data_IF_594665671368
#
_entry.id   IF_594665671368
#
_cell.length_a   1.000
_cell.length_b   1.000
_cell.length_c   1.000
_cell.angle_alpha   90.00
_cell.angle_beta   90.00
_cell.angle_gamma   90.00
#
_symmetry.space_group_name_H-M   'P 1'
#
loop_
_entity.id
_entity.type
_entity.pdbx_description
1 polymer ?
#
# COMPACT_ATOMS: atom_id res chain seq x y z
N UNK A 1 25.10 -47.53 -25.77
CA UNK A 1 25.21 -47.38 -24.27
C UNK A 1 24.86 -46.00 -24.42
N UNK A 2 23.31 -45.79 -23.38
CA UNK A 2 23.17 -44.25 -23.51
C UNK A 2 22.84 -44.06 -22.12
N UNK A 3 23.85 -43.10 -21.69
CA UNK A 3 22.84 -42.60 -20.48
C UNK A 3 22.13 -41.67 -19.81
N UNK A 4 21.21 -41.21 -19.31
CA UNK A 4 20.29 -40.44 -19.26
C UNK A 4 19.42 -40.08 -17.67
N UNK A 5 19.65 -39.47 -16.65
CA UNK A 5 19.58 -38.28 -15.98
C UNK A 5 18.29 -38.51 -16.02
N UNK A 6 17.88 -38.23 -14.73
CA UNK A 6 16.41 -38.28 -13.56
C UNK A 6 16.17 -36.38 -13.40
N UNK A 7 15.24 -36.40 -14.26
CA UNK A 7 14.73 -34.95 -13.89
C UNK A 7 13.34 -34.78 -13.25
N UNK A 8 13.46 -34.82 -11.95
CA UNK A 8 11.87 -35.42 -11.24
C UNK A 8 11.31 -33.58 -11.15
N UNK A 9 10.21 -33.40 -11.85
CA UNK A 9 9.80 -32.78 -11.95
C UNK A 9 8.72 -32.32 -10.14
N UNK A 10 9.16 -31.43 -9.62
CA UNK A 10 7.93 -31.46 -8.19
C UNK A 10 6.45 -30.56 -8.79
N UNK A 11 5.60 -31.35 -9.23
CA UNK A 11 4.18 -30.66 -9.05
C UNK A 11 3.61 -30.55 -7.78
N UNK A 12 3.70 -29.30 -7.57
CA UNK A 12 2.77 -28.86 -6.06
C UNK A 12 1.65 -29.10 -5.99
N UNK A 13 1.23 -30.57 -5.63
CA UNK A 13 -0.76 -30.83 -5.56
C UNK A 13 -0.76 -30.56 -4.12
N UNK A 14 -2.17 -29.74 -3.73
CA UNK A 14 -2.92 -29.55 -2.85
C UNK A 14 -3.01 -30.31 -1.55
N UNK A 15 -2.02 -29.08 -0.22
CA UNK A 15 -2.80 -30.25 0.80
C UNK A 15 -4.38 -30.01 1.22
N UNK A 16 -4.57 -30.84 0.86
CA UNK A 16 -6.11 -31.10 1.35
C UNK A 16 -6.86 -32.33 1.35
N UNK A 17 -6.60 -33.28 1.70
CA UNK A 17 -7.43 -34.45 2.43
C UNK A 17 -6.36 -35.67 2.95
N UNK A 18 -6.15 -35.29 4.22
CA UNK A 18 -5.34 -36.15 5.61
C UNK A 18 -6.36 -36.49 6.60
N UNK A 19 -7.44 -36.17 6.97
CA UNK A 19 -7.97 -36.60 8.08
C UNK A 19 -9.32 -37.06 7.72
N UNK A 20 -9.05 -38.79 7.12
CA UNK A 20 -9.91 -39.67 7.30
C UNK A 20 -9.19 -40.99 6.90
N UNK A 21 -9.18 -42.01 7.77
CA UNK A 21 -8.37 -43.32 7.78
C UNK A 21 -7.26 -43.66 8.22
N UNK A 22 -6.86 -43.87 9.09
CA UNK A 22 -6.11 -44.65 9.62
C UNK A 22 -6.25 -44.95 11.04
N UNK A 23 -7.00 -46.35 10.90
CA UNK A 23 -7.59 -47.17 12.61
C UNK A 23 -7.09 -48.50 12.34
N UNK A 24 -5.54 -48.87 12.76
CA UNK A 24 -5.48 -49.95 12.99
C UNK A 24 -3.82 -50.07 13.64
N UNK A 25 -4.21 -50.88 15.08
CA UNK A 25 -3.24 -51.60 15.98
C UNK A 25 -1.79 -50.91 15.60
N UNK A 26 -0.90 -50.87 16.85
CA UNK A 26 -0.92 -51.36 18.34
C UNK A 26 -0.89 -50.24 19.18
N UNK A 27 -1.01 -50.84 20.62
CA UNK A 27 -0.54 -49.44 21.74
C UNK A 27 0.86 -49.57 21.80
N UNK A 28 1.58 -48.99 21.34
CA UNK A 28 2.69 -48.32 22.33
C UNK A 28 3.23 -47.02 21.25
N UNK A 29 2.82 -45.76 20.97
CA UNK A 29 3.43 -44.90 20.42
C UNK A 29 3.70 -43.97 21.50
N UNK A 30 5.08 -43.40 20.95
CA UNK A 30 5.51 -42.32 21.87
C UNK A 30 4.98 -40.82 21.41
N UNK A 31 4.15 -40.07 22.26
CA UNK A 31 3.79 -39.16 22.18
C UNK A 31 4.72 -38.23 21.75
N UNK A 32 5.17 -38.00 20.29
CA UNK A 32 5.75 -36.94 19.73
C UNK A 32 4.94 -36.17 19.88
N UNK A 33 4.72 -34.77 20.42
CA UNK A 33 4.83 -33.65 20.17
C UNK A 33 4.76 -32.95 18.78
N UNK A 34 4.47 -33.06 17.94
CA UNK A 34 4.62 -32.17 16.65
C UNK A 34 3.84 -30.61 17.03
N UNK A 35 5.34 -30.29 17.66
CA UNK A 35 5.13 -28.81 17.48
C UNK A 35 5.17 -28.15 16.38
N UNK A 36 3.60 -27.68 15.82
CA UNK A 36 3.47 -27.27 14.95
C UNK A 36 4.69 -25.77 14.54
N UNK A 37 5.41 -25.97 13.58
CA UNK A 37 6.22 -24.96 13.45
C UNK A 37 5.32 -23.10 13.48
N UNK A 38 5.46 -22.73 14.76
CA UNK A 38 4.72 -21.35 14.67
C UNK A 38 5.81 -20.50 13.51
N UNK A 39 5.23 -20.42 12.68
CA UNK A 39 6.27 -19.70 11.86
C UNK A 39 5.61 -18.34 11.57
N UNK A 40 6.42 -17.79 12.16
CA UNK A 40 5.97 -16.24 12.42
C UNK A 40 6.85 -15.72 10.89
N UNK A 41 5.54 -15.06 10.66
CA UNK A 41 5.82 -13.71 9.39
C UNK A 41 6.48 -13.05 9.60
N UNK A 42 7.53 -12.78 9.23
CA UNK A 42 8.55 -11.74 8.84
C UNK A 42 8.66 -11.01 7.68
N UNK A 43 7.94 -9.85 8.18
CA UNK A 43 7.54 -8.49 7.35
C UNK A 43 8.95 -8.36 6.76
N UNK A 44 9.05 -7.61 5.32
CA UNK A 44 10.27 -6.69 4.49
C UNK A 44 9.70 -6.17 3.42
N UNK A 45 10.64 -4.99 3.26
CA UNK A 45 10.38 -4.35 2.78
C UNK A 45 10.16 -4.33 1.49
N UNK A 46 9.31 -4.25 0.16
CA UNK A 46 9.02 -4.54 -1.32
C UNK A 46 7.98 -6.07 -1.10
N UNK A 47 7.66 -6.76 0.13
CA UNK A 47 6.96 -7.73 -0.01
C UNK A 47 5.05 -7.45 -0.31
N UNK A 48 4.91 -8.60 -1.08
CA UNK A 48 3.26 -8.32 -1.30
C UNK A 48 2.49 -8.83 -0.26
N UNK A 49 2.17 -7.77 0.54
CA UNK A 49 1.28 -7.44 1.70
C UNK A 49 -0.69 -6.56 1.82
N UNK A 50 -1.06 -7.21 2.41
CA UNK A 50 -2.91 -7.13 2.32
C UNK A 50 -2.81 -6.26 1.17
N UNK A 51 -2.72 -6.53 -0.08
CA UNK A 51 -3.39 -5.68 -1.06
C UNK A 51 -2.13 -4.84 -1.46
N UNK A 52 -1.44 -4.64 -1.19
CA UNK A 52 -0.35 -3.57 -1.67
C UNK A 52 1.30 -4.33 -1.87
N UNK A 53 1.96 -3.25 -1.09
CA UNK A 53 3.60 -3.77 -1.69
C UNK A 53 4.07 -2.81 0.10
N UNK A 54 4.76 -3.59 1.16
CA UNK A 54 5.50 -2.73 1.96
C UNK A 54 6.62 -2.06 1.80
N UNK A 55 6.42 -0.15 2.18
CA UNK A 55 7.52 0.85 1.67
C UNK A 55 7.71 0.96 3.48
N UNK A 56 7.62 1.24 4.05
CA UNK A 56 7.84 1.29 5.61
C UNK A 56 7.72 0.40 6.51
N UNK A 57 8.60 0.05 7.53
CA UNK A 57 8.40 -0.73 8.32
C UNK A 57 8.39 0.21 10.24
N UNK A 58 7.81 -0.21 11.06
CA UNK A 58 8.10 0.20 12.45
C UNK A 58 9.17 -0.48 13.26
N UNK A 59 9.69 0.13 13.75
CA UNK A 59 10.32 -0.44 14.60
C UNK A 59 10.45 -1.97 15.81
N UNK A 60 9.37 -2.21 15.36
CA UNK A 60 8.45 -3.33 16.23
C UNK A 60 8.14 -4.62 14.95
N UNK A 61 8.42 -4.29 13.25
CA UNK A 61 8.56 -4.90 12.50
C UNK A 61 7.26 -5.74 11.88
N UNK A 62 6.07 -5.48 12.85
CA UNK A 62 4.84 -5.62 12.93
C UNK A 62 4.09 -4.52 12.21
N UNK A 63 4.21 -3.31 12.59
CA UNK A 63 3.14 -2.75 11.76
C UNK A 63 4.23 -1.51 10.95
N UNK A 64 3.43 -0.83 9.72
CA UNK A 64 3.84 -0.06 8.88
C UNK A 64 2.96 0.85 7.43
N UNK A 65 3.90 0.94 6.81
CA UNK A 65 2.68 1.51 5.50
C UNK A 65 3.21 0.51 4.14
N UNK A 66 1.69 0.25 3.67
CA UNK A 66 2.00 -0.05 2.29
C UNK A 66 1.42 0.57 1.20
N UNK A 67 1.73 0.94 0.17
CA UNK A 67 1.38 1.32 -1.02
C UNK A 67 0.57 0.74 -2.05
N UNK A 68 -0.36 1.24 -2.78
CA UNK A 68 -0.61 0.47 -3.68
C UNK A 68 -0.12 0.47 -5.16
N UNK A 69 -0.18 -0.79 -5.52
CA UNK A 69 0.44 -1.27 -6.99
C UNK A 69 0.24 -0.61 -8.22
N UNK A 70 -0.85 0.42 -8.23
CA UNK A 70 -0.97 1.08 -9.36
C UNK A 70 -1.91 2.42 -8.98
N UNK A 71 -1.07 3.50 -9.35
CA UNK A 71 -1.83 4.92 -9.20
C UNK A 71 -3.26 4.97 -9.30
N UNK A 72 -4.02 5.75 -8.65
CA UNK A 72 -5.21 5.89 -8.35
C UNK A 72 -6.09 6.72 -9.21
N UNK A 73 -5.07 7.99 -10.00
CA UNK A 73 -5.31 8.67 -10.66
C UNK A 73 -4.10 9.27 -11.45
N UNK A 74 -4.02 9.85 -12.80
CA UNK A 74 -2.86 10.11 -13.15
C UNK A 74 -3.38 11.98 -13.41
N UNK A 75 -4.65 12.24 -13.85
CA UNK A 75 -5.05 13.49 -14.02
C UNK A 75 -6.36 13.82 -13.18
N UNK A 76 -6.24 13.41 -12.31
CA UNK A 76 -7.39 14.11 -11.43
C UNK A 76 -6.88 15.25 -9.99
N UNK A 77 -7.48 16.42 -9.87
CA UNK A 77 -7.20 17.25 -9.13
C UNK A 77 -6.95 17.09 -7.60
N UNK A 78 -6.31 18.16 -7.13
CA UNK A 78 -6.31 17.59 -5.24
C UNK A 78 -8.06 18.30 -4.83
N UNK A 79 -8.51 19.51 -5.25
CA UNK A 79 -9.71 19.90 -4.69
C UNK A 79 -10.76 19.07 -5.51
N UNK A 80 -12.36 19.38 -4.81
CA UNK A 80 -13.05 18.80 -5.58
C UNK A 80 -14.39 20.62 -6.30
N UNK A 81 -13.78 21.24 -6.77
CA UNK A 81 -14.57 22.39 -6.92
C UNK A 81 -14.64 23.68 -6.03
N UNK A 82 -14.59 23.41 -4.85
CA UNK A 82 -14.62 24.09 -3.23
C UNK A 82 -13.27 24.85 -3.37
N UNK A 83 -13.15 26.49 -3.11
CA UNK A 83 -12.10 27.08 -3.34
C UNK A 83 -12.44 27.29 -1.20
N UNK A 84 -11.81 26.46 -0.39
CA UNK A 84 -11.71 25.93 0.73
C UNK A 84 -10.90 25.85 1.23
N UNK A 85 -10.18 26.11 2.59
CA UNK A 85 -9.26 25.90 3.49
C UNK A 85 -9.78 24.53 4.62
N UNK A 86 -8.87 23.24 4.08
CA UNK A 86 -9.38 22.42 4.77
C UNK A 86 -9.05 21.97 5.80
N UNK A 87 -7.61 22.37 6.50
CA UNK A 87 -7.07 22.73 7.29
C UNK A 87 -6.49 21.26 7.59
N UNK A 88 -6.32 20.56 6.56
CA UNK A 88 -5.93 18.88 6.57
C UNK A 88 -4.07 19.80 6.30
N UNK A 89 -3.63 19.90 7.32
CA UNK A 89 -1.96 20.60 7.18
C UNK A 89 -0.83 19.67 8.17
N UNK A 90 -1.68 18.49 8.73
CA UNK A 90 -0.13 17.17 8.73
C UNK A 90 0.92 17.21 7.88
N UNK A 91 1.53 16.98 7.91
CA UNK A 91 3.05 16.38 7.24
C UNK A 91 3.60 15.06 7.48
N UNK A 92 2.86 14.40 8.74
CA UNK A 92 3.03 12.61 9.15
C UNK A 92 1.81 12.25 9.31
N UNK A 93 0.65 12.43 8.70
CA UNK A 93 -0.55 11.58 9.20
C UNK A 93 -1.58 11.95 8.18
N UNK A 94 -1.53 11.52 6.94
CA UNK A 94 -2.52 11.26 5.66
C UNK A 94 -3.48 10.70 5.56
N UNK A 95 -3.85 9.89 6.21
CA UNK A 95 -5.37 9.42 6.79
C UNK A 95 -5.78 10.72 7.43
N UNK A 96 -5.76 11.24 8.42
CA UNK A 96 -6.64 12.30 8.83
C UNK A 96 -6.67 13.32 7.90
N UNK A 97 -5.36 14.06 7.37
CA UNK A 97 -5.76 14.51 6.28
C UNK A 97 -6.28 14.13 5.18
N UNK A 98 -6.40 13.09 4.14
CA UNK A 98 -7.55 12.77 3.70
C UNK A 98 -9.22 12.76 4.03
N UNK A 99 -9.56 12.74 5.74
CA UNK A 99 -10.35 12.82 6.04
C UNK A 99 -10.75 14.10 5.90
N UNK A 100 -9.97 15.12 6.42
CA UNK A 100 -10.43 16.68 6.70
C UNK A 100 -10.84 17.22 4.98
N UNK A 101 -9.89 16.79 3.88
CA UNK A 101 -10.22 16.75 2.73
C UNK A 101 -11.45 16.86 2.15
N UNK A 102 -11.85 15.51 2.76
CA UNK A 102 -12.91 15.00 2.29
C UNK A 102 -14.23 15.58 2.33
N UNK A 103 -14.36 15.81 4.15
CA UNK A 103 -15.21 16.98 4.93
C UNK A 103 -15.12 17.99 4.10
N UNK A 104 -14.04 18.59 3.76
CA UNK A 104 -14.64 20.29 3.33
C UNK A 104 -14.55 19.99 1.50
N UNK A 105 -14.08 19.33 1.20
CA UNK A 105 -14.81 19.43 -0.47
C UNK A 105 -16.20 18.32 -0.69
N UNK A 106 -16.59 17.85 0.01
CA UNK A 106 -17.53 16.88 -0.19
C UNK A 106 -17.22 15.23 -0.47
N UNK A 107 -18.27 14.40 0.13
CA UNK A 107 -18.23 13.31 -0.63
C UNK A 107 -18.32 12.42 -1.77
N UNK A 108 -18.52 13.22 -2.79
CA UNK A 108 -18.45 12.77 -3.90
C UNK A 108 -17.26 13.24 -5.09
N UNK A 109 -17.41 13.14 -6.24
CA UNK A 109 -17.06 13.37 -7.35
C UNK A 109 -15.32 12.81 -7.44
N UNK A 110 -14.46 12.80 -8.06
CA UNK A 110 -12.73 12.56 -8.35
C UNK A 110 -11.70 13.53 -7.96
N UNK A 111 -11.29 13.39 -7.06
CA UNK A 111 -9.58 14.17 -6.78
C UNK A 111 -9.78 13.47 -5.70
N UNK A 112 -8.18 13.70 -5.57
CA UNK A 112 -6.96 12.85 -5.19
C UNK A 112 -7.56 12.37 -3.35
N UNK A 113 -8.18 12.97 -2.57
CA UNK A 113 -8.13 12.55 -1.49
C UNK A 113 -9.17 11.37 -1.89
N UNK A 114 -10.76 11.47 -2.44
CA UNK A 114 -11.26 10.78 -2.52
C UNK A 114 -11.32 9.37 -3.32
N UNK A 115 -9.96 9.77 -4.48
CA UNK A 115 -9.76 7.94 -5.25
C UNK A 115 -9.04 7.48 -4.34
N UNK A 116 -8.07 7.84 -3.35
CA UNK A 116 -7.22 7.12 -2.27
C UNK A 116 -8.29 6.28 -1.42
N UNK A 117 -9.53 7.52 -1.20
CA UNK A 117 -10.54 6.83 0.65
C UNK A 117 -11.45 5.70 -0.60
N UNK A 118 -11.24 5.42 -1.89
CA UNK A 118 -12.41 4.55 -2.09
C UNK A 118 -11.67 3.36 -3.01
N UNK A 119 -10.18 3.55 -3.28
CA UNK A 119 -9.48 2.55 -3.65
C UNK A 119 -9.26 0.95 -2.51
N UNK A 120 -10.02 0.06 -3.07
CA UNK A 120 -10.24 -1.12 -2.44
C UNK A 120 -9.36 -2.11 -2.20
N UNK A 121 -8.19 -1.76 -2.66
CA UNK A 121 -6.87 -2.84 -3.02
C UNK A 121 -6.86 -4.00 -1.79
N UNK A 122 -7.03 -5.46 -2.28
CA UNK A 122 -6.69 -6.13 -1.47
C UNK A 122 -8.04 -6.83 -0.62
N UNK A 123 -9.04 -5.71 -0.80
CA UNK A 123 -10.26 -6.01 0.03
C UNK A 123 -10.62 -4.99 1.55
N UNK A 124 -9.22 -4.12 1.56
CA UNK A 124 -9.18 -3.20 2.69
C UNK A 124 -9.87 -1.70 2.16
N UNK A 125 -10.73 -1.28 2.90
CA UNK A 125 -11.07 0.25 3.17
C UNK A 125 -10.66 1.52 3.66
N UNK A 126 -9.10 1.08 4.54
CA UNK A 126 -8.50 2.18 5.20
C UNK A 126 -7.82 2.73 3.89
N UNK A 127 -7.24 2.57 2.92
CA UNK A 127 -6.84 3.58 2.13
C UNK A 127 -7.17 4.97 2.58
N UNK A 128 -5.71 5.57 1.99
CA UNK A 128 -5.70 7.04 1.76
C UNK A 128 -4.38 7.62 1.19
N UNK A 129 -4.85 9.46 1.18
CA UNK A 129 -4.34 10.04 0.12
C UNK A 129 -2.41 10.55 1.11
N UNK A 130 -1.36 9.69 0.94
CA UNK A 130 0.16 9.98 2.04
C UNK A 130 0.46 11.58 2.03
N UNK A 131 0.71 11.86 3.37
CA UNK A 131 0.95 13.21 3.37
C UNK A 131 2.31 13.23 2.93
N UNK A 132 2.75 14.47 2.91
CA UNK A 132 4.34 14.98 2.52
C UNK A 132 5.57 14.22 3.27
N UNK A 133 5.27 13.89 4.02
CA UNK A 133 6.33 13.14 4.47
C UNK A 133 6.34 10.90 4.54
N UNK A 134 5.15 11.12 4.25
CA UNK A 134 4.52 9.73 3.96
C UNK A 134 4.75 9.47 2.68
N UNK A 135 4.89 10.43 1.61
CA UNK A 135 5.08 10.21 0.16
C UNK A 135 6.97 10.34 0.11
N UNK A 136 7.27 11.37 0.47
CA UNK A 136 8.19 10.82 0.82
C UNK A 136 9.47 9.77 1.30
N UNK A 137 8.54 8.90 1.91
CA UNK A 137 9.28 7.12 2.67
C UNK A 137 9.01 7.06 1.35
N UNK A 138 7.78 6.95 0.43
CA UNK A 138 7.80 6.44 -0.57
C UNK A 138 8.19 6.56 -1.42
N UNK A 139 8.66 7.51 -1.81
CA UNK A 139 9.85 8.26 -3.09
C UNK A 139 11.15 7.65 -2.72
N UNK A 140 11.61 7.80 -1.60
CA UNK A 140 12.89 6.36 -0.66
C UNK A 140 12.62 5.37 -1.53
N UNK A 141 11.82 4.64 -1.52
CA UNK A 141 11.55 3.61 -1.67
C UNK A 141 10.33 3.04 -2.77
N UNK A 142 10.68 3.60 -3.75
CA UNK A 142 9.69 3.94 -5.12
C UNK A 142 10.36 2.61 -5.77
N UNK A 143 11.55 2.47 -6.08
CA UNK A 143 11.83 1.11 -7.00
C UNK A 143 12.10 -0.27 -6.18
N UNK A 144 11.50 -0.18 -4.74
CA UNK A 144 11.07 -1.75 -4.12
C UNK A 144 9.80 -1.94 -4.43
N UNK A 145 8.72 -0.93 -4.63
CA UNK A 145 6.81 -0.87 -4.80
C UNK A 145 6.87 -1.24 -6.20
N UNK A 146 7.49 -0.35 -6.90
CA UNK A 146 7.55 0.26 -8.41
C UNK A 146 6.52 0.56 -9.15
N UNK A 147 5.95 0.56 -10.47
CA UNK A 147 5.12 0.98 -11.17
C UNK A 147 4.76 2.73 -10.97
N UNK A 148 5.65 3.16 -10.69
CA UNK A 148 5.70 4.76 -10.33
C UNK A 148 6.28 5.59 -11.99
N UNK A 149 5.63 6.29 -12.15
CA UNK A 149 6.12 7.48 -13.54
C UNK A 149 6.99 9.00 -12.68
N UNK A 150 8.10 9.08 -13.83
CA UNK A 150 9.13 10.14 -13.66
C UNK A 150 7.77 11.49 -13.76
N UNK A 151 6.98 11.54 -12.87
CA UNK A 151 6.17 12.90 -12.48
C UNK A 151 5.60 13.11 -11.56
N UNK A 152 4.95 14.31 -10.92
CA UNK A 152 4.45 15.38 -10.02
C UNK A 152 3.12 14.20 -9.04
N UNK A 153 3.66 13.74 -8.13
CA UNK A 153 2.50 13.36 -7.38
C UNK A 153 1.74 14.13 -5.77
N UNK A 154 0.49 14.05 -5.96
CA UNK A 154 -0.62 14.65 -4.94
C UNK A 154 0.42 14.33 -3.90
N UNK A 155 0.29 15.25 -2.77
CA UNK A 155 0.17 14.48 -0.81
C UNK A 155 -1.43 15.33 -0.32
N UNK A 156 -1.63 14.67 0.41
CA UNK A 156 -2.80 15.06 1.35
C UNK A 156 -2.35 16.48 2.17
N UNK A 157 -0.74 17.20 2.36
CA UNK A 157 -0.55 18.11 2.97
C UNK A 157 -0.88 19.45 2.43
N UNK A 158 -1.88 20.01 2.85
CA UNK A 158 -2.55 21.13 2.32
C UNK A 158 -1.48 22.66 2.67
N UNK A 159 -1.40 23.07 2.26
CA UNK A 159 -0.34 24.60 2.25
C UNK A 159 -1.90 25.84 2.62
N UNK A 160 -2.06 26.22 2.02
CA UNK A 160 -3.19 27.37 1.82
C UNK A 160 -4.31 26.91 1.49
N UNK A 161 -5.45 28.08 1.01
CA UNK A 161 -6.93 27.71 0.40
C UNK A 161 -6.41 27.42 -1.03
N UNK A 162 -5.54 27.49 -1.72
CA UNK A 162 -5.12 27.67 -2.92
C UNK A 162 -4.18 26.59 -3.70
N UNK A 163 -3.14 25.67 -2.52
CA UNK A 163 -2.07 24.98 -2.61
C UNK A 163 -2.04 24.02 -1.90
N UNK A 164 -1.23 23.06 -2.40
CA UNK A 164 -1.15 21.78 -1.53
C UNK A 164 0.68 20.90 -2.06
N UNK A 165 1.19 20.84 -1.20
CA UNK A 165 2.27 19.51 -1.93
C UNK A 165 2.30 19.02 -2.35
N UNK A 166 3.17 18.52 -3.12
CA UNK A 166 3.28 17.58 -4.27
C UNK A 166 4.58 17.11 -4.28
N UNK A 167 4.87 16.04 -4.58
CA UNK A 167 6.95 15.54 -4.72
C UNK A 167 6.72 15.33 -6.26
N UNK A 168 7.66 15.21 -6.99
CA UNK A 168 8.32 15.04 -8.15
C UNK A 168 9.16 13.78 -8.15
N UNK A 169 8.59 12.70 -8.57
CA UNK A 169 9.00 11.51 -8.70
C UNK A 169 10.28 11.08 -9.50
N UNK A 170 10.56 11.89 -10.44
CA UNK A 170 12.07 12.10 -11.54
C UNK A 170 13.34 12.66 -10.24
N UNK A 171 13.07 13.81 -9.76
CA UNK A 171 14.09 14.34 -9.12
C UNK A 171 14.10 14.31 -7.91
N UNK A 172 12.45 14.05 -6.66
CA UNK A 172 12.59 13.85 -5.45
C UNK A 172 12.34 15.22 -4.88
N UNK A 173 12.20 16.47 -5.22
CA UNK A 173 11.68 17.56 -5.28
C UNK A 173 10.43 17.44 -4.97
N UNK A 174 10.01 18.72 -3.28
CA UNK A 174 8.91 18.46 -2.91
C UNK A 174 8.68 20.17 -3.15
N UNK A 175 7.72 20.80 -3.70
CA UNK A 175 6.92 21.78 -3.98
C UNK A 175 5.75 22.04 -3.90
N UNK A 176 5.04 23.34 -3.85
CA UNK A 176 3.59 23.90 -3.87
C UNK A 176 3.57 23.85 -5.20
N UNK A 177 1.96 22.98 -5.48
CA UNK A 177 0.87 23.17 -6.57
C UNK A 177 -0.22 23.97 -6.81
N UNK A 178 -1.28 24.16 -7.50
CA UNK A 178 -1.82 24.49 -7.59
C UNK A 178 -3.39 23.56 -7.24
N UNK A 179 -3.94 23.47 -6.02
CA UNK A 179 -5.16 22.42 -6.03
C UNK A 179 -6.37 22.28 -7.09
N UNK A 180 -6.27 23.23 -7.85
CA UNK A 180 -6.94 22.96 -9.16
C UNK A 180 -6.51 22.17 -10.36
N UNK A 181 -5.17 22.28 -10.14
CA UNK A 181 -4.66 21.89 -11.43
C UNK A 181 -4.52 20.52 -11.13
N UNK A 182 -5.37 19.50 -12.70
CA UNK A 182 -5.25 18.38 -13.36
C UNK A 182 -4.50 18.01 -14.09
N UNK A 183 -3.72 18.46 -14.58
CA UNK A 183 -2.34 18.58 -15.63
C UNK A 183 -1.12 17.81 -15.50
N UNK A 184 -1.83 16.42 -14.72
CA UNK A 184 -0.84 15.20 -15.13
C UNK A 184 -0.25 15.32 -13.99
N UNK A 185 -0.30 15.41 -12.34
CA UNK A 185 -0.67 15.07 -11.30
C UNK A 185 -1.23 13.65 -11.09
N UNK A 186 -0.54 12.87 -10.36
CA UNK A 186 -0.96 11.69 -9.93
C UNK A 186 -1.01 11.51 -8.70
N UNK A 187 -1.62 10.19 -8.14
CA UNK A 187 -2.28 10.22 -7.05
C UNK A 187 -1.89 8.63 -6.37
N UNK A 188 -0.73 8.02 -5.58
CA UNK A 188 -0.72 6.69 -5.18
C UNK A 188 -1.37 6.57 -3.72
N UNK A 189 -2.54 5.78 -3.55
CA UNK A 189 -2.90 5.66 -1.78
C UNK A 189 -2.17 5.02 -1.48
N UNK A 190 -1.67 4.98 0.20
CA UNK A 190 -1.33 4.59 0.77
C UNK A 190 -2.45 3.86 1.73
N UNK A 191 -1.86 2.57 2.89
CA UNK A 191 -2.56 1.96 4.35
C UNK A 191 -1.41 1.86 5.07
N UNK A 192 -2.25 2.53 6.65
CA UNK A 192 -1.45 1.68 7.47
C UNK A 192 -1.53 0.27 8.10
N UNK A 193 -1.11 -0.61 8.53
CA UNK A 193 -1.10 -2.24 8.78
C UNK A 193 -0.66 -2.04 10.36
#
# INVERSE_FOLDING_TARGET
MKINIHIILFTFTTITSIVTTLNSCSKDEPNIEMNEPNTEIVLMLGDNYQGGIIFYLDNTEKHGLIAAKTDQSTTDPWWNGSFIKTEATSNSDGSSNTNMIIQAQGDNGAYAAKLCKDYSGGGFNDWFLPSKDQLNILYEHKALVGGFSNQIYWTSSEYDLGSAWVQDFETGEQHLDNTSDSAGVRTRAIRAF
#
